data_IF_906726282803
#
_entry.id   IF_906726282803
#
_cell.length_a   1.000
_cell.length_b   1.000
_cell.length_c   1.000
_cell.angle_alpha   90.00
_cell.angle_beta   90.00
_cell.angle_gamma   90.00
#
_symmetry.space_group_name_H-M   'P 1'
#
loop_
_entity.id
_entity.type
_entity.pdbx_description
1 polymer ?
#
# COMPACT_ATOMS: atom_id res chain seq x y z
N UNK A 1 22.76 -5.70 90.09
CA UNK A 1 22.10 -6.32 88.77
C UNK A 1 22.52 -5.43 87.74
N UNK A 2 23.77 -5.70 87.18
CA UNK A 2 24.28 -4.95 86.09
C UNK A 2 24.17 -5.68 84.73
N UNK A 3 23.35 -4.88 83.87
CA UNK A 3 22.57 -4.86 82.35
C UNK A 3 23.78 -4.74 81.49
N UNK A 4 25.16 -5.45 80.82
CA UNK A 4 25.85 -5.05 79.81
C UNK A 4 25.11 -4.83 78.71
N UNK A 5 24.78 -3.90 78.16
CA UNK A 5 24.35 -3.93 76.20
C UNK A 5 25.31 -4.11 76.02
N UNK A 6 25.35 -5.15 74.91
CA UNK A 6 26.29 -6.17 73.58
C UNK A 6 26.23 -4.95 72.83
N UNK A 7 27.16 -4.18 72.97
CA UNK A 7 27.18 -2.96 71.31
C UNK A 7 27.96 -3.88 70.33
N UNK A 8 27.09 -4.83 69.72
CA UNK A 8 27.93 -6.02 68.90
C UNK A 8 26.76 -6.31 67.65
N UNK A 9 26.50 -4.86 67.09
CA UNK A 9 25.98 -5.84 65.35
C UNK A 9 25.65 -4.36 63.98
N UNK A 10 25.64 -3.80 64.70
CA UNK A 10 25.82 -2.81 63.68
C UNK A 10 27.17 -2.66 62.18
N UNK A 11 28.70 -2.91 62.60
CA UNK A 11 29.34 -3.17 61.62
C UNK A 11 29.02 -3.97 60.20
N UNK A 12 27.83 -5.37 61.14
CA UNK A 12 27.83 -6.28 59.37
C UNK A 12 26.97 -5.88 59.03
N UNK A 13 25.71 -4.90 59.30
CA UNK A 13 24.50 -4.35 59.00
C UNK A 13 25.47 -3.45 57.56
N UNK A 14 26.22 -2.80 58.11
CA UNK A 14 26.61 -1.78 56.60
C UNK A 14 27.36 -2.57 55.77
N UNK A 15 28.18 -3.49 55.58
CA UNK A 15 28.72 -4.51 54.80
C UNK A 15 27.75 -5.21 53.74
N UNK A 16 26.84 -5.80 54.47
CA UNK A 16 25.39 -6.81 53.50
C UNK A 16 25.17 -5.34 52.77
N UNK A 17 24.62 -4.24 53.26
CA UNK A 17 24.25 -3.47 51.78
C UNK A 17 25.27 -3.09 51.21
N UNK A 18 26.10 -2.74 51.34
CA UNK A 18 27.32 -2.51 50.43
C UNK A 18 27.33 -3.61 48.93
N UNK A 19 27.46 -4.37 49.77
CA UNK A 19 27.72 -5.93 48.49
C UNK A 19 26.27 -6.02 47.72
N UNK A 20 24.83 -5.65 48.00
CA UNK A 20 23.64 -5.99 48.06
C UNK A 20 23.22 -4.68 46.84
N UNK A 21 23.89 -3.69 46.56
CA UNK A 21 23.73 -2.66 46.05
C UNK A 21 24.31 -2.88 44.29
N UNK A 22 25.31 -3.14 44.26
CA UNK A 22 25.96 -3.60 43.25
C UNK A 22 24.83 -4.95 42.51
N UNK A 23 24.08 -5.39 43.10
CA UNK A 23 23.84 -6.30 42.63
C UNK A 23 22.57 -6.23 42.33
N UNK A 24 21.54 -5.56 43.32
CA UNK A 24 20.32 -4.88 43.12
C UNK A 24 20.86 -4.09 41.57
N UNK A 25 21.59 -3.40 41.53
CA UNK A 25 21.83 -2.72 40.47
C UNK A 25 21.48 -3.30 38.96
N UNK A 26 22.51 -4.42 38.63
CA UNK A 26 22.57 -5.46 38.01
C UNK A 26 21.46 -5.98 37.70
N UNK A 27 20.85 -6.76 38.60
CA UNK A 27 19.08 -6.61 37.81
C UNK A 27 18.54 -5.77 37.76
N UNK A 28 18.40 -5.06 38.11
CA UNK A 28 17.48 -3.55 37.65
C UNK A 28 17.90 -3.34 36.22
N UNK A 29 19.13 -3.63 35.45
CA UNK A 29 19.72 -3.14 34.63
C UNK A 29 19.08 -4.14 33.38
N UNK A 30 19.42 -5.19 33.81
CA UNK A 30 19.02 -6.48 33.10
C UNK A 30 17.58 -6.91 32.39
N UNK A 31 16.65 -5.84 33.69
CA UNK A 31 15.39 -5.68 34.07
C UNK A 31 15.11 -5.16 32.74
N UNK A 32 15.84 -3.70 33.06
CA UNK A 32 15.32 -2.81 32.02
C UNK A 32 15.64 -2.95 30.44
N UNK A 33 16.76 -3.59 30.37
CA UNK A 33 16.71 -4.18 28.99
C UNK A 33 15.66 -5.17 28.61
N UNK A 34 15.38 -6.11 29.21
CA UNK A 34 14.41 -6.93 28.46
C UNK A 34 13.54 -6.08 28.32
N UNK A 35 13.01 -5.49 29.62
CA UNK A 35 11.86 -4.66 29.32
C UNK A 35 11.28 -3.87 27.87
N UNK A 36 12.88 -3.27 27.56
CA UNK A 36 12.78 -2.42 26.05
C UNK A 36 12.64 -3.60 24.79
N UNK A 37 13.95 -5.13 24.93
CA UNK A 37 13.39 -5.47 24.15
C UNK A 37 11.75 -6.66 24.07
N UNK A 38 11.39 -6.49 25.27
CA UNK A 38 9.73 -7.02 25.05
C UNK A 38 8.74 -5.69 24.46
N UNK A 39 9.13 -4.44 24.95
CA UNK A 39 8.37 -3.06 24.34
C UNK A 39 8.63 -3.01 22.41
N UNK A 40 9.87 -3.59 22.52
CA UNK A 40 10.23 -3.37 20.57
C UNK A 40 9.16 -4.64 20.39
N UNK A 41 9.53 -5.62 20.94
CA UNK A 41 8.36 -6.89 20.38
C UNK A 41 7.18 -6.88 19.67
N UNK A 42 6.66 -6.25 21.05
CA UNK A 42 5.23 -6.27 21.15
C UNK A 42 4.89 -4.80 20.47
N UNK A 43 5.33 -3.97 20.29
CA UNK A 43 5.38 -2.77 18.83
C UNK A 43 4.92 -2.92 17.96
N UNK A 44 6.20 -4.31 17.74
CA UNK A 44 6.42 -4.34 16.02
C UNK A 44 5.22 -5.51 15.65
N UNK A 45 4.92 -6.45 16.97
CA UNK A 45 3.37 -7.13 16.62
C UNK A 45 2.33 -6.69 16.57
N UNK A 46 2.26 -5.68 17.05
CA UNK A 46 1.06 -4.91 17.46
C UNK A 46 0.88 -4.04 15.92
N UNK A 47 1.72 -3.50 15.36
CA UNK A 47 2.06 -2.57 14.30
C UNK A 47 1.28 -3.74 13.03
N UNK A 48 2.35 -4.80 13.43
CA UNK A 48 1.86 -5.76 12.48
C UNK A 48 0.69 -6.99 12.04
N UNK A 49 0.12 -6.87 13.13
CA UNK A 49 -1.04 -7.40 13.28
C UNK A 49 -2.17 -5.95 12.79
N UNK A 50 -2.03 -4.93 13.58
CA UNK A 50 -2.89 -4.15 12.95
C UNK A 50 -3.20 -2.97 11.77
N UNK A 51 -1.81 -3.38 11.04
CA UNK A 51 -1.52 -3.36 9.47
C UNK A 51 -2.46 -4.81 8.60
N UNK A 52 -2.40 -5.72 9.51
CA UNK A 52 -2.70 -7.21 8.58
C UNK A 52 -4.38 -6.88 8.74
N UNK A 53 -4.87 -6.80 9.76
CA UNK A 53 -6.38 -6.64 10.05
C UNK A 53 -6.96 -5.23 9.34
N UNK A 54 -6.28 -3.88 9.07
CA UNK A 54 -6.89 -2.66 8.55
C UNK A 54 -7.13 -3.36 7.20
N UNK A 55 -8.63 -2.34 7.19
CA UNK A 55 -9.53 -2.46 5.98
C UNK A 55 -9.26 -2.62 4.14
N UNK A 56 -9.06 -2.96 3.42
CA UNK A 56 -7.99 -2.81 2.35
C UNK A 56 -8.63 -1.96 1.03
N UNK A 57 -10.37 -2.20 1.26
CA UNK A 57 -10.96 -1.20 0.47
C UNK A 57 -10.85 -2.13 -1.37
N UNK A 58 -10.11 -2.96 -1.31
CA UNK A 58 -10.43 -3.71 -2.13
C UNK A 58 -9.96 -5.40 -1.96
N UNK A 59 -10.67 -6.52 -3.20
CA UNK A 59 -10.95 -7.64 -2.90
C UNK A 59 -9.64 -8.26 -4.05
N UNK A 60 -8.56 -9.43 -3.02
CA UNK A 60 -7.99 -10.13 -4.20
C UNK A 60 -8.69 -11.39 -4.40
N UNK A 61 -9.77 -11.84 -3.79
CA UNK A 61 -10.29 -13.01 -4.13
C UNK A 61 -9.91 -13.04 -5.45
N UNK A 62 -9.59 -14.69 -5.83
CA UNK A 62 -9.80 -14.94 -7.25
C UNK A 62 -9.39 -14.35 -8.29
N UNK A 63 -8.48 -13.91 -7.77
CA UNK A 63 -7.37 -12.49 -8.85
C UNK A 63 -5.90 -12.57 -8.99
N UNK A 64 -5.90 -13.41 -10.36
CA UNK A 64 -4.69 -13.65 -10.90
C UNK A 64 -3.67 -12.83 -11.30
N UNK A 65 -2.03 -12.90 -11.58
CA UNK A 65 -1.59 -12.08 -12.35
C UNK A 65 -0.70 -12.73 -13.35
N UNK A 66 -1.24 -12.63 -14.53
CA UNK A 66 -0.13 -12.82 -16.09
C UNK A 66 1.00 -12.30 -15.85
N UNK A 67 2.16 -12.38 -16.09
CA UNK A 67 3.70 -11.50 -16.13
C UNK A 67 3.35 -11.87 -17.70
N UNK A 68 3.95 -10.92 -18.62
CA UNK A 68 3.78 -11.38 -19.92
C UNK A 68 5.48 -10.83 -20.43
N UNK A 69 6.10 -11.36 -21.21
CA UNK A 69 7.35 -11.42 -21.40
C UNK A 69 7.42 -11.35 -22.98
N UNK A 70 8.73 -10.42 -23.56
CA UNK A 70 9.24 -10.81 -25.00
C UNK A 70 9.73 -12.26 -25.02
N UNK A 71 9.50 -13.23 -25.97
CA UNK A 71 10.50 -14.31 -26.51
C UNK A 71 12.02 -14.26 -26.99
N UNK A 72 12.64 -14.68 -26.12
CA UNK A 72 14.10 -14.61 -26.35
C UNK A 72 14.77 -15.04 -27.97
N UNK A 73 15.50 -14.64 -28.37
CA UNK A 73 16.32 -14.95 -29.35
C UNK A 73 16.29 -16.29 -30.06
N UNK A 74 16.48 -17.04 -28.70
CA UNK A 74 16.89 -18.79 -28.50
C UNK A 74 15.45 -19.10 -28.14
N UNK A 75 14.40 -18.65 -28.30
CA UNK A 75 13.23 -19.07 -28.75
C UNK A 75 12.63 -19.51 -30.03
N UNK A 76 12.17 -21.17 -29.96
CA UNK A 76 11.37 -21.47 -31.70
C UNK A 76 10.63 -20.44 -32.01
N UNK A 77 10.00 -19.89 -31.29
CA UNK A 77 8.60 -19.01 -31.54
C UNK A 77 8.96 -17.40 -32.11
N UNK A 78 10.60 -17.29 -31.37
CA UNK A 78 10.83 -15.69 -31.53
C UNK A 78 10.52 -15.45 -33.40
N UNK A 79 9.66 -13.77 -32.88
CA UNK A 79 9.20 -13.04 -34.00
C UNK A 79 10.79 -11.80 -34.32
N UNK A 80 11.90 -11.94 -35.40
CA UNK A 80 12.42 -10.95 -34.80
C UNK A 80 12.23 -9.58 -35.83
N UNK A 81 12.59 -8.24 -35.48
CA UNK A 81 12.21 -7.18 -35.54
C UNK A 81 10.88 -6.70 -35.09
N UNK A 82 10.06 -7.07 -34.46
CA UNK A 82 8.35 -6.94 -34.24
C UNK A 82 8.61 -5.45 -33.59
N UNK A 83 7.91 -4.49 -34.30
CA UNK A 83 7.96 -3.19 -33.40
C UNK A 83 6.80 -3.08 -32.27
N UNK A 84 7.16 -1.90 -31.73
CA UNK A 84 5.84 -1.85 -30.82
C UNK A 84 4.65 -1.67 -30.63
N UNK A 85 3.97 -1.13 -31.99
CA UNK A 85 3.20 -1.15 -32.37
C UNK A 85 2.16 -2.33 -32.62
N UNK A 86 3.57 -3.35 -33.47
CA UNK A 86 2.53 -5.09 -33.25
C UNK A 86 2.34 -5.69 -31.89
N UNK A 87 3.79 -5.42 -30.83
CA UNK A 87 3.59 -6.40 -29.51
C UNK A 87 2.38 -5.72 -28.84
N UNK A 88 1.98 -4.64 -28.81
CA UNK A 88 0.88 -3.39 -28.42
C UNK A 88 -0.48 -4.65 -29.22
N UNK A 89 -0.31 -4.42 -30.47
CA UNK A 89 -1.74 -5.16 -30.45
C UNK A 89 -1.64 -6.43 -30.36
N UNK A 90 -0.75 -7.71 -30.36
CA UNK A 90 -0.23 -9.13 -29.56
C UNK A 90 -1.06 -8.65 -28.34
N UNK A 91 -0.35 -8.13 -27.47
CA UNK A 91 -1.38 -7.97 -26.01
C UNK A 91 -2.82 -7.72 -25.88
N UNK A 92 -3.55 -7.01 -27.26
CA UNK A 92 -4.60 -6.59 -26.68
C UNK A 92 -5.16 -7.50 -27.86
N UNK A 93 -4.76 -8.42 -28.38
CA UNK A 93 -5.88 -9.45 -29.02
C UNK A 93 -5.58 -10.99 -27.87
N UNK A 94 -4.58 -10.75 -27.00
CA UNK A 94 -4.45 -11.61 -25.99
C UNK A 94 -5.37 -11.71 -24.56
N UNK A 95 -6.04 -10.13 -24.54
CA UNK A 95 -6.67 -9.30 -23.32
C UNK A 95 -8.08 -9.56 -24.15
N UNK A 96 -8.29 -9.68 -25.53
CA UNK A 96 -9.61 -9.83 -25.70
C UNK A 96 -10.20 -11.27 -25.89
N UNK A 97 -8.97 -12.23 -26.35
CA UNK A 97 -8.90 -13.80 -26.12
C UNK A 97 -9.48 -14.32 -24.69
N UNK A 98 -9.16 -13.64 -23.44
CA UNK A 98 -9.31 -13.48 -22.12
C UNK A 98 -10.73 -13.44 -21.28
N UNK A 99 -11.08 -11.99 -22.35
CA UNK A 99 -12.23 -11.71 -22.07
C UNK A 99 -12.97 -12.49 -22.87
N UNK A 100 -13.29 -13.18 -23.70
CA UNK A 100 -14.04 -14.29 -24.25
C UNK A 100 -14.28 -15.40 -23.61
N UNK A 101 -13.70 -15.66 -22.63
CA UNK A 101 -13.70 -16.75 -21.74
C UNK A 101 -14.49 -16.82 -21.01
N UNK A 102 -15.38 -17.44 -20.49
CA UNK A 102 -16.67 -17.73 -19.52
C UNK A 102 -16.04 -17.41 -18.22
N UNK A 103 -15.14 -18.42 -17.65
CA UNK A 103 -14.71 -18.23 -16.84
C UNK A 103 -13.97 -17.00 -16.16
N UNK A 104 -13.72 -16.08 -17.07
CA UNK A 104 -13.16 -14.53 -16.41
C UNK A 104 -14.19 -13.86 -16.71
N UNK A 105 -14.39 -13.22 -14.75
CA UNK A 105 -15.57 -11.94 -15.21
C UNK A 105 -14.62 -10.20 -15.28
N UNK A 106 -13.58 -10.37 -15.26
CA UNK A 106 -12.80 -8.75 -15.80
C UNK A 106 -10.97 -9.10 -15.98
N UNK A 107 -10.45 -8.43 -16.99
CA UNK A 107 -9.46 -8.47 -17.43
C UNK A 107 -8.93 -6.57 -17.08
N UNK A 108 -7.78 -6.89 -16.85
CA UNK A 108 -7.19 -5.54 -16.56
C UNK A 108 -5.50 -5.60 -17.13
N UNK A 109 -5.55 -4.54 -17.71
CA UNK A 109 -3.93 -4.43 -18.09
C UNK A 109 -3.31 -3.25 -17.23
N UNK A 110 -1.84 -3.07 -16.30
CA UNK A 110 -1.53 -2.79 -15.54
C UNK A 110 0.32 -2.28 -15.49
N UNK A 111 0.65 -1.36 -15.39
CA UNK A 111 2.17 -0.98 -15.08
C UNK A 111 2.67 -1.19 -14.00
N UNK A 112 3.02 -2.45 -13.38
CA UNK A 112 3.70 -2.84 -11.67
C UNK A 112 2.09 -2.11 -11.01
N UNK A 113 1.27 -1.94 -11.67
CA UNK A 113 0.02 -1.79 -10.71
C UNK A 113 -0.80 -2.09 -9.35
N UNK A 114 -0.76 -3.34 -9.66
CA UNK A 114 -1.18 -4.46 -8.58
C UNK A 114 -0.54 -4.56 -7.11
N UNK A 115 -1.84 -4.67 -6.66
CA UNK A 115 -1.54 -4.79 -4.82
C UNK A 115 -0.21 -5.51 -4.48
N UNK A 116 -0.10 -5.13 -3.49
CA UNK A 116 1.77 -5.66 -2.88
C UNK A 116 2.82 -6.03 -3.98
N UNK A 117 2.82 -5.30 -4.83
CA UNK A 117 4.06 -4.54 -5.76
C UNK A 117 5.28 -4.27 -5.14
N UNK A 118 6.20 -4.17 -5.09
CA UNK A 118 7.59 -3.65 -4.10
C UNK A 118 7.66 -3.02 -4.80
N UNK A 119 7.30 -2.55 -6.70
CA UNK A 119 8.00 -1.42 -7.02
C UNK A 119 6.51 -0.79 -7.64
N UNK A 120 6.81 0.73 -6.40
CA UNK A 120 5.73 1.78 -6.55
C UNK A 120 6.14 3.61 -7.31
N UNK A 121 5.52 4.20 -7.96
CA UNK A 121 5.75 5.14 -8.78
C UNK A 121 5.03 6.12 -7.60
N UNK A 122 5.16 7.47 -7.21
CA UNK A 122 4.77 8.25 -6.80
C UNK A 122 4.26 9.98 -7.35
N UNK A 123 2.80 9.91 -6.83
CA UNK A 123 3.17 11.43 -7.74
C UNK A 123 2.68 12.45 -6.25
N UNK A 124 3.15 13.66 -6.24
CA UNK A 124 2.38 14.57 -5.68
C UNK A 124 1.36 14.69 -5.94
N UNK A 125 -0.04 15.39 -5.10
CA UNK A 125 -1.71 15.63 -5.81
C UNK A 125 -1.56 17.24 -4.91
N UNK A 126 -1.97 17.89 -6.04
CA UNK A 126 -2.40 19.04 -5.32
C UNK A 126 -3.40 19.94 -5.77
N UNK A 127 -4.04 20.16 -4.65
CA UNK A 127 -5.11 21.46 -4.89
C UNK A 127 -5.11 22.49 -3.89
N UNK A 128 -5.21 24.13 -4.50
CA UNK A 128 -5.35 25.15 -4.32
C UNK A 128 -3.31 24.66 -3.52
N UNK A 129 -4.13 25.35 -1.99
CA UNK A 129 -2.48 25.55 -1.28
C UNK A 129 -2.28 23.62 -0.42
N UNK A 130 -3.82 23.08 -0.36
CA UNK A 130 -3.05 21.44 0.10
C UNK A 130 -2.59 20.57 -1.09
N UNK A 131 -1.36 20.00 -0.56
CA UNK A 131 -0.55 19.20 -1.19
C UNK A 131 -0.69 17.52 -0.07
N UNK A 132 -0.62 16.80 -1.08
CA UNK A 132 -0.62 15.11 -0.41
C UNK A 132 0.68 14.96 -0.20
N UNK A 133 1.25 13.79 0.81
CA UNK A 133 2.07 13.33 1.44
C UNK A 133 3.25 12.77 -0.41
N UNK A 134 4.61 12.91 0.49
CA UNK A 134 5.49 12.72 -0.93
C UNK A 134 5.20 11.27 -1.14
N UNK A 135 4.50 10.39 -0.80
CA UNK A 135 4.27 8.77 -0.96
C UNK A 135 3.30 8.93 -1.38
N UNK A 136 2.62 9.72 -2.11
CA UNK A 136 1.21 9.01 -2.60
C UNK A 136 1.49 8.14 -4.18
N UNK A 137 1.11 7.07 -3.93
CA UNK A 137 1.50 5.85 -4.68
C UNK A 137 0.62 6.21 -6.02
N UNK A 138 1.28 6.36 -7.30
CA UNK A 138 0.42 7.00 -8.67
C UNK A 138 0.41 4.74 -9.21
N UNK A 139 -0.70 4.65 -9.44
CA UNK A 139 -1.15 3.33 -10.40
C UNK A 139 -1.64 3.94 -11.60
N UNK A 140 -0.95 3.44 -12.75
CA UNK A 140 -1.51 3.77 -14.37
C UNK A 140 -2.36 2.40 -14.24
N UNK A 141 -3.33 2.01 -15.06
CA UNK A 141 -4.03 0.99 -15.06
C UNK A 141 -4.92 1.14 -15.88
N UNK A 142 -5.79 0.40 -16.80
CA UNK A 142 -7.52 -0.01 -17.70
C UNK A 142 -8.21 0.43 -16.30
N UNK A 143 -9.04 0.84 -16.86
CA UNK A 143 -10.02 0.84 -16.48
C UNK A 143 -11.11 -0.08 -15.69
N UNK A 144 -10.88 -1.41 -16.38
CA UNK A 144 -11.11 -2.30 -16.11
C UNK A 144 -10.53 -3.12 -14.18
N UNK A 145 -9.36 -2.70 -14.34
CA UNK A 145 -8.96 -2.58 -12.89
C UNK A 145 -9.61 -2.34 -11.77
N UNK A 146 -10.77 -1.20 -11.37
CA UNK A 146 -11.40 -1.44 -10.37
C UNK A 146 -12.75 -2.51 -10.58
N UNK A 147 -12.74 -2.94 -11.62
CA UNK A 147 -13.52 -4.05 -11.92
C UNK A 147 -13.04 -5.55 -11.05
N UNK A 148 -11.40 -5.70 -11.52
CA UNK A 148 -11.05 -6.94 -11.20
C UNK A 148 -11.03 -6.86 -9.50
N UNK A 149 -10.45 -5.64 -9.05
CA UNK A 149 -9.93 -6.14 -7.52
C UNK A 149 -11.20 -5.28 -6.71
N UNK A 150 -12.73 -5.25 -7.46
CA UNK A 150 -14.10 -4.70 -6.50
C UNK A 150 -13.93 -3.56 -5.53
N UNK A 151 -13.19 -2.03 -5.96
CA UNK A 151 -13.12 -1.08 -5.88
C UNK A 151 -14.46 -0.21 -5.31
N UNK A 152 -14.80 0.03 -4.46
CA UNK A 152 -15.68 0.77 -3.52
C UNK A 152 -15.22 2.14 -3.66
N UNK A 153 -16.26 3.66 -4.07
CA UNK A 153 -16.33 4.15 -3.41
C UNK A 153 -17.00 4.95 -2.44
N UNK A 154 -16.25 5.53 -1.88
CA UNK A 154 -17.15 6.23 -0.14
C UNK A 154 -18.05 6.56 -0.27
N UNK A 155 -18.89 7.03 -1.44
CA UNK A 155 -19.97 7.65 -1.67
C UNK A 155 -21.39 6.34 -2.22
N UNK A 156 -20.72 5.03 -2.10
CA UNK A 156 -21.49 4.04 -2.57
C UNK A 156 -20.83 3.86 -3.98
N UNK A 157 -20.24 4.51 -4.83
CA UNK A 157 -19.54 4.05 -6.40
C UNK A 157 -19.61 2.71 -6.69
N UNK A 158 -20.02 1.87 -7.41
CA UNK A 158 -19.99 0.31 -7.98
C UNK A 158 -18.41 0.78 -8.69
N UNK A 159 -18.21 -0.26 -8.78
CA UNK A 159 -16.92 -1.07 -9.53
C UNK A 159 -17.14 -0.40 -10.99
N UNK A 160 -18.22 -0.56 -11.78
CA UNK A 160 -18.60 -0.04 -13.10
C UNK A 160 -18.67 1.78 -13.14
N UNK A 161 -18.66 1.76 -12.02
CA UNK A 161 -19.10 3.34 -12.21
C UNK A 161 -17.81 4.02 -11.74
N UNK A 162 -17.30 3.61 -11.14
CA UNK A 162 -15.80 3.95 -11.22
C UNK A 162 -14.71 3.89 -12.52
N UNK A 163 -15.08 2.60 -12.86
CA UNK A 163 -14.28 2.47 -14.50
C UNK A 163 -14.83 3.15 -15.35
N UNK A 164 -16.60 3.49 -15.69
CA UNK A 164 -16.88 4.84 -16.16
C UNK A 164 -16.37 6.52 -16.02
N UNK A 165 -15.11 6.67 -14.36
CA UNK A 165 -14.85 7.36 -14.51
C UNK A 165 -13.28 7.74 -14.93
N UNK A 166 -12.79 6.44 -14.78
CA UNK A 166 -11.38 6.44 -15.74
C UNK A 166 -11.30 6.61 -16.93
N UNK A 167 -12.60 6.14 -17.53
CA UNK A 167 -12.35 6.10 -19.02
C UNK A 167 -12.81 7.51 -19.44
N UNK A 168 -13.24 8.39 -19.02
CA UNK A 168 -13.59 9.47 -19.10
C UNK A 168 -12.26 10.46 -18.97
N UNK A 169 -11.07 9.98 -18.16
CA UNK A 169 -9.89 10.52 -18.20
C UNK A 169 -9.90 11.32 -16.69
N UNK A 170 -10.80 11.34 -16.09
CA UNK A 170 -10.85 11.33 -14.32
C UNK A 170 -10.19 10.56 -13.53
N UNK A 171 -9.44 11.31 -12.66
CA UNK A 171 -8.58 10.39 -11.54
C UNK A 171 -9.33 9.87 -10.34
N UNK A 172 -9.30 8.54 -9.40
CA UNK A 172 -9.65 8.06 -8.42
C UNK A 172 -8.52 8.51 -7.24
N UNK A 173 -8.81 8.59 -6.24
CA UNK A 173 -7.51 8.98 -5.06
C UNK A 173 -8.43 8.52 -3.59
N UNK A 174 -7.71 7.92 -2.93
CA UNK A 174 -7.91 7.05 -1.06
C UNK A 174 -8.34 8.94 -1.04
N UNK A 175 -9.70 7.94 0.33
CA UNK A 175 -10.25 9.06 0.71
C UNK A 175 -9.21 9.80 2.01
N UNK A 176 -8.16 9.13 2.08
CA UNK A 176 -7.07 9.32 3.24
C UNK A 176 -6.04 10.56 2.62
N UNK A 177 -6.18 11.21 1.09
CA UNK A 177 -4.97 11.69 0.51
C UNK A 177 -4.81 13.06 1.45
N UNK A 178 -5.88 13.93 2.51
CA UNK A 178 -5.69 15.11 2.91
C UNK A 178 -5.85 14.55 4.15
N UNK A 179 -5.94 13.67 4.88
CA UNK A 179 -6.15 13.50 6.36
C UNK A 179 -5.67 14.06 7.33
N UNK A 180 -4.09 14.37 6.82
CA UNK A 180 -3.57 15.43 7.62
C UNK A 180 -3.85 16.50 7.77
N UNK A 181 -4.97 17.21 7.10
CA UNK A 181 -5.44 18.65 6.95
C UNK A 181 -6.88 18.76 7.16
N UNK A 182 -7.14 17.14 7.77
CA UNK A 182 -8.96 17.24 8.34
C UNK A 182 -9.99 17.28 7.62
N UNK A 183 -9.70 17.45 6.27
CA UNK A 183 -10.21 17.44 5.05
C UNK A 183 -10.61 16.58 4.24
N UNK A 184 -11.94 15.20 4.34
CA UNK A 184 -12.14 13.92 3.82
C UNK A 184 -12.17 14.41 2.25
N UNK A 185 -11.28 14.14 1.04
CA UNK A 185 -11.28 13.95 -0.05
C UNK A 185 -12.81 14.37 -1.24
N UNK A 186 -14.11 13.39 -0.59
CA UNK A 186 -15.37 13.99 -0.98
C UNK A 186 -15.73 15.13 -1.19
N UNK A 187 -15.16 15.84 -0.17
CA UNK A 187 -15.34 17.36 -0.42
C UNK A 187 -15.12 17.76 -2.18
N UNK A 188 -14.14 17.20 -2.32
CA UNK A 188 -13.05 17.91 -3.42
C UNK A 188 -13.85 16.71 -4.93
N UNK A 189 -14.74 16.05 -4.76
CA UNK A 189 -14.82 15.76 -6.09
C UNK A 189 -15.51 16.05 -6.74
N UNK A 190 -15.19 15.81 -8.09
CA UNK A 190 -15.71 17.09 -9.31
C UNK A 190 -14.47 17.83 -9.71
N UNK A 191 -13.69 18.49 -8.74
CA UNK A 191 -12.75 19.25 -8.90
C UNK A 191 -11.45 18.97 -9.49
N UNK A 192 -10.75 19.71 -10.06
CA UNK A 192 -9.73 19.71 -10.99
C UNK A 192 -7.95 19.71 -9.72
N UNK A 193 -7.07 19.05 -10.05
CA UNK A 193 -6.21 18.68 -9.22
C UNK A 193 -4.80 19.01 -9.96
N UNK A 194 -4.01 19.36 -9.39
CA UNK A 194 -2.38 19.51 -10.19
C UNK A 194 -1.83 18.34 -9.77
N UNK A 195 -0.96 17.09 -10.88
CA UNK A 195 -0.35 15.78 -10.44
C UNK A 195 1.00 16.62 -11.12
N UNK A 196 1.86 16.23 -9.61
CA UNK A 196 3.20 16.12 -9.96
C UNK A 196 3.46 15.17 -10.22
N UNK A 197 3.84 14.18 -11.83
CA UNK A 197 4.85 13.16 -11.78
C UNK A 197 5.84 14.00 -12.73
N UNK A 198 5.69 12.70 -13.70
CA UNK A 198 7.23 13.02 -14.84
C UNK A 198 6.91 14.70 -15.53
N UNK A 199 5.41 14.83 -16.06
CA UNK A 199 5.51 16.27 -16.26
C UNK A 199 3.92 16.83 -15.54
N UNK A 200 3.74 18.03 -15.44
CA UNK A 200 2.63 18.38 -14.56
C UNK A 200 1.46 18.75 -15.43
N UNK A 201 0.65 17.71 -15.05
CA UNK A 201 -0.60 17.95 -15.63
C UNK A 201 -2.25 18.06 -14.75
N UNK A 202 -3.24 18.15 -15.08
CA UNK A 202 -4.17 18.80 -14.58
C UNK A 202 -5.19 17.68 -14.45
N UNK A 203 -5.94 17.09 -13.87
CA UNK A 203 -6.60 15.97 -13.92
C UNK A 203 -8.45 15.80 -12.80
N UNK A 204 -9.32 15.72 -13.27
CA UNK A 204 -10.38 16.07 -12.15
C UNK A 204 -10.46 14.78 -11.21
N UNK A 205 -11.20 15.10 -10.09
CA UNK A 205 -11.20 14.28 -9.53
C UNK A 205 -12.85 13.23 -9.57
N UNK A 206 -12.76 12.07 -10.14
CA UNK A 206 -13.87 11.91 -10.52
C UNK A 206 -14.66 11.18 -8.81
N UNK A 207 -14.03 10.00 -7.80
CA UNK A 207 -14.39 9.19 -7.13
C UNK A 207 -12.88 9.39 -5.86
N UNK A 208 -13.47 9.18 -4.78
CA UNK A 208 -13.07 9.03 -3.48
C UNK A 208 -13.32 7.37 -3.32
N UNK A 209 -11.87 6.73 -3.05
CA UNK A 209 -12.08 5.23 -2.88
C UNK A 209 -11.87 4.85 -1.56
N UNK A 210 -12.61 4.22 -0.98
CA UNK A 210 -13.00 3.93 0.48
C UNK A 210 -11.91 2.88 0.88
N UNK A 211 -11.45 2.84 1.96
CA UNK A 211 -10.67 2.16 2.92
C UNK A 211 -9.32 1.76 2.32
N UNK A 212 -8.54 2.34 1.29
CA UNK A 212 -7.82 2.06 0.44
C UNK A 212 -6.43 3.00 1.02
N UNK A 213 -5.30 1.85 0.68
CA UNK A 213 -3.76 2.72 0.87
C UNK A 213 -3.72 4.54 0.46
N UNK A 214 -2.94 4.83 0.75
CA UNK A 214 -2.84 6.51 0.39
C UNK A 214 -2.26 6.25 -1.13
N UNK A 215 -3.38 7.05 -2.58
CA UNK A 215 -2.87 6.52 -3.42
C UNK A 215 -3.76 7.26 -4.48
N UNK A 216 -3.41 7.07 -5.64
CA UNK A 216 -3.97 7.90 -6.87
C UNK A 216 -4.31 6.40 -8.01
N UNK A 217 -5.48 6.53 -8.65
CA UNK A 217 -6.10 5.41 -9.91
C UNK A 217 -5.93 6.39 -10.75
N UNK A 218 -5.31 6.28 -11.96
CA UNK A 218 -5.52 6.95 -13.28
C UNK A 218 -5.68 6.06 -14.46
N UNK A 219 -5.80 6.18 -15.56
CA UNK A 219 -6.34 5.57 -16.71
C UNK A 219 -4.46 5.94 -16.98
N UNK A 220 -4.06 4.72 -18.04
CA UNK A 220 -2.80 4.11 -18.60
C UNK A 220 -2.97 4.63 -19.98
N UNK A 221 -2.13 5.32 -20.95
CA UNK A 221 -1.85 5.40 -21.85
C UNK A 221 -1.29 4.10 -22.07
N UNK A 222 -0.99 3.08 -23.30
CA UNK A 222 -1.09 1.82 -23.03
C UNK A 222 1.26 1.51 -23.34
N UNK A 223 1.23 0.89 -21.98
CA UNK A 223 2.67 0.87 -22.34
C UNK A 223 2.82 -0.42 -20.84
N UNK A 224 2.32 -1.65 -21.53
CA UNK A 224 1.81 -2.68 -20.58
C UNK A 224 2.82 -3.36 -20.40
N UNK A 225 3.23 -3.82 -19.22
CA UNK A 225 4.20 -5.12 -18.58
C UNK A 225 3.17 -6.30 -17.71
N UNK A 226 1.87 -6.23 -17.36
CA UNK A 226 1.08 -7.60 -16.91
C UNK A 226 -0.21 -7.13 -16.85
N UNK A 227 -1.38 -8.28 -17.00
CA UNK A 227 -2.67 -8.41 -17.65
C UNK A 227 -2.67 -9.51 -15.81
N UNK A 228 -4.09 -8.64 -15.21
CA UNK A 228 -4.74 -8.74 -13.92
C UNK A 228 -6.07 -9.30 -14.35
N UNK A 229 -6.03 -10.46 -13.73
CA UNK A 229 -7.52 -11.53 -14.10
C UNK A 229 -8.26 -11.94 -12.77
N UNK A 230 -9.77 -11.14 -13.32
CA UNK A 230 -10.59 -11.91 -12.03
C UNK A 230 -11.54 -13.16 -12.42
N UNK A 231 -11.61 -14.51 -11.93
CA UNK A 231 -12.25 -15.16 -12.28
C UNK A 231 -13.25 -15.48 -11.38
N UNK A 232 -14.60 -16.23 -11.88
CA UNK A 232 -15.41 -16.63 -11.30
C UNK A 232 -14.96 -18.10 -9.81
#
# INVERSE_FOLDING_TARGET
VSMLLSAGNWANCGLSLSSAVPINLWLALELLVVSVVMWFVVDYLYTRTATYLEPRGFDISHCYLIEMGKLTDKSPDYIPNQTDEQEDADILELVDRLRRRPEIEAVSLSQNSYPYNGSNSTDLVQYDTLISGNWTIRRLVTPDFVRVFRYQGTRGETPEQLAGMLEKGEFLASDNLYRKYGHPLTEFVGKSFRLFGDTIQTYRLGAALKDTPRGILRSATLNVCSALLNVY
#
